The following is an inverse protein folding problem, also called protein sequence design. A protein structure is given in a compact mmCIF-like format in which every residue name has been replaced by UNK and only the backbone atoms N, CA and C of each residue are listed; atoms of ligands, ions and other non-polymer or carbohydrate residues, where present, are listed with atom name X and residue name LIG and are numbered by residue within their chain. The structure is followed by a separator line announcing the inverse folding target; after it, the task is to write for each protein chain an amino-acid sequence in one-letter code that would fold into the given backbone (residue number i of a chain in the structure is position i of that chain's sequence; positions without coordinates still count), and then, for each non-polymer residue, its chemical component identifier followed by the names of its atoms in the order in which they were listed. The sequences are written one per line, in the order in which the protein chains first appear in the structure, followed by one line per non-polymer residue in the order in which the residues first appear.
data_IF_185154563128
#
_entry.id   IF_185154563128
#
_cell.length_a   1.000
_cell.length_b   1.000
_cell.length_c   1.000
_cell.angle_alpha   90.00
_cell.angle_beta   90.00
_cell.angle_gamma   90.00
#
_symmetry.space_group_name_H-M   'P 1'
#
loop_
_entity.id
_entity.type
_entity.pdbx_description
1 polymer ?
2 non-polymer ?
3 non-polymer ?
4 non-polymer ?
5 non-polymer ?
6 water ?
#
# COMPACT_ATOMS: atom_id res chain seq x y z
N UNK A 12 25.90 3.21 -12.23
CA UNK A 12 25.46 1.84 -11.87
C UNK A 12 24.11 1.87 -11.15
N UNK A 13 23.26 2.82 -11.54
CA UNK A 13 21.94 2.95 -10.94
C UNK A 13 20.96 1.99 -11.59
N UNK A 14 20.34 1.15 -10.78
CA UNK A 14 19.38 0.16 -11.26
C UNK A 14 18.14 0.83 -11.85
N UNK A 15 17.60 0.24 -12.92
CA UNK A 15 16.41 0.78 -13.56
C UNK A 15 15.36 -0.32 -13.71
N UNK A 16 15.73 -1.53 -13.32
CA UNK A 16 14.82 -2.67 -13.37
C UNK A 16 15.32 -3.76 -12.45
N UNK A 17 14.51 -4.78 -12.27
CA UNK A 17 14.86 -5.90 -11.41
C UNK A 17 14.97 -7.15 -12.28
N UNK A 18 15.97 -7.98 -12.04
CA UNK A 18 16.13 -9.19 -12.84
C UNK A 18 15.02 -10.17 -12.50
N UNK A 19 14.70 -11.03 -13.48
CA UNK A 19 13.66 -12.04 -13.29
C UNK A 19 13.94 -12.89 -12.06
N UNK A 20 15.21 -13.19 -11.81
CA UNK A 20 15.59 -13.99 -10.65
C UNK A 20 15.33 -13.21 -9.35
N UNK A 21 15.76 -11.96 -9.31
CA UNK A 21 15.55 -11.13 -8.13
C UNK A 21 14.05 -11.02 -7.82
N UNK A 22 13.25 -10.83 -8.88
CA UNK A 22 11.81 -10.69 -8.72
C UNK A 22 11.15 -11.96 -8.19
N UNK A 23 11.42 -13.08 -8.84
CA UNK A 23 10.85 -14.36 -8.45
C UNK A 23 11.23 -14.74 -7.03
N UNK A 24 12.50 -14.58 -6.68
CA UNK A 24 12.96 -14.91 -5.34
C UNK A 24 12.29 -14.04 -4.30
N UNK A 25 12.14 -12.76 -4.62
CA UNK A 25 11.52 -11.79 -3.72
C UNK A 25 10.06 -12.16 -3.46
N UNK A 26 9.31 -12.35 -4.54
CA UNK A 26 7.90 -12.68 -4.45
C UNK A 26 7.60 -14.11 -3.97
N UNK A 27 8.36 -15.09 -4.43
CA UNK A 27 8.12 -16.46 -4.00
C UNK A 27 8.39 -16.64 -2.51
N UNK A 28 9.49 -16.06 -2.00
CA UNK A 28 9.79 -16.16 -0.57
C UNK A 28 8.69 -15.50 0.24
N UNK A 29 8.23 -14.34 -0.25
CA UNK A 29 7.19 -13.58 0.43
C UNK A 29 5.89 -14.38 0.49
N UNK A 30 5.58 -15.08 -0.60
CA UNK A 30 4.38 -15.89 -0.64
C UNK A 30 4.49 -17.03 0.38
N UNK A 31 5.67 -17.62 0.50
CA UNK A 31 5.87 -18.72 1.45
C UNK A 31 5.73 -18.18 2.87
N UNK A 32 6.27 -17.00 3.11
CA UNK A 32 6.15 -16.40 4.43
C UNK A 32 4.67 -16.20 4.71
N UNK A 33 3.95 -15.69 3.71
CA UNK A 33 2.52 -15.47 3.84
C UNK A 33 1.78 -16.76 4.17
N UNK A 34 2.10 -17.83 3.46
CA UNK A 34 1.47 -19.12 3.69
C UNK A 34 1.78 -19.61 5.11
N UNK A 35 3.04 -19.48 5.52
CA UNK A 35 3.44 -19.90 6.85
C UNK A 35 2.56 -19.20 7.89
N UNK A 36 2.21 -17.95 7.61
CA UNK A 36 1.39 -17.15 8.52
C UNK A 36 -0.10 -17.36 8.30
N UNK A 37 -0.44 -18.38 7.51
CA UNK A 37 -1.82 -18.74 7.23
C UNK A 37 -2.64 -17.79 6.38
N UNK A 38 -2.00 -17.00 5.52
CA UNK A 38 -2.76 -16.12 4.65
C UNK A 38 -3.06 -17.00 3.45
N UNK A 39 -4.31 -17.00 2.97
CA UNK A 39 -4.72 -17.82 1.81
C UNK A 39 -4.21 -17.33 0.47
N UNK A 40 -2.98 -17.69 0.13
CA UNK A 40 -2.38 -17.29 -1.12
C UNK A 40 -2.57 -18.36 -2.20
N UNK A 41 -3.22 -17.98 -3.29
CA UNK A 41 -3.45 -18.91 -4.41
C UNK A 41 -2.41 -18.64 -5.49
N UNK A 42 -2.31 -19.55 -6.46
CA UNK A 42 -1.34 -19.40 -7.54
C UNK A 42 -1.46 -18.10 -8.31
N UNK A 43 -2.68 -17.74 -8.69
CA UNK A 43 -2.90 -16.53 -9.46
C UNK A 43 -2.50 -15.24 -8.74
N UNK A 44 -2.34 -15.32 -7.42
CA UNK A 44 -1.96 -14.14 -6.64
C UNK A 44 -0.44 -13.92 -6.71
N UNK A 45 0.28 -14.99 -7.01
CA UNK A 45 1.74 -14.91 -7.11
C UNK A 45 2.07 -14.63 -8.56
N UNK A 46 2.05 -13.34 -8.92
CA UNK A 46 2.31 -12.91 -10.29
C UNK A 46 3.31 -11.77 -10.39
N UNK A 47 3.45 -11.23 -11.60
CA UNK A 47 4.40 -10.13 -11.85
C UNK A 47 3.92 -8.75 -11.41
N UNK A 48 2.79 -8.70 -10.69
CA UNK A 48 2.26 -7.44 -10.22
C UNK A 48 2.35 -7.36 -8.69
N UNK A 49 2.65 -8.48 -8.06
CA UNK A 49 2.76 -8.56 -6.60
C UNK A 49 3.88 -7.73 -6.03
N UNK A 50 5.02 -7.74 -6.71
CA UNK A 50 6.17 -6.98 -6.27
C UNK A 50 6.13 -5.58 -6.85
N UNK A 51 6.00 -4.59 -5.98
CA UNK A 51 5.90 -3.20 -6.39
C UNK A 51 7.14 -2.37 -6.05
N UNK A 52 7.60 -1.59 -7.02
CA UNK A 52 8.74 -0.69 -6.86
C UNK A 52 8.16 0.64 -7.33
N UNK A 53 8.12 1.63 -6.44
CA UNK A 53 7.50 2.91 -6.78
C UNK A 53 8.39 3.92 -7.51
N UNK A 54 8.67 3.65 -8.78
CA UNK A 54 9.51 4.57 -9.55
C UNK A 54 10.88 4.02 -9.90
N UNK A 55 11.34 4.33 -11.11
CA UNK A 55 12.63 3.87 -11.60
C UNK A 55 13.79 4.08 -10.63
N UNK A 56 13.84 5.25 -10.00
CA UNK A 56 14.92 5.55 -9.07
C UNK A 56 14.89 4.68 -7.80
N UNK A 57 13.83 3.90 -7.63
CA UNK A 57 13.71 3.05 -6.45
C UNK A 57 14.22 1.63 -6.69
N UNK A 58 14.58 1.32 -7.93
CA UNK A 58 15.10 0.00 -8.26
C UNK A 58 16.47 -0.19 -7.64
N UNK A 59 17.08 0.90 -7.17
CA UNK A 59 18.39 0.80 -6.52
C UNK A 59 18.26 0.03 -5.21
N UNK A 60 17.04 -0.31 -4.84
CA UNK A 60 16.80 -1.07 -3.62
C UNK A 60 17.47 -2.42 -3.81
N UNK A 61 17.45 -2.92 -5.04
CA UNK A 61 18.03 -4.21 -5.37
C UNK A 61 19.52 -4.11 -5.70
N UNK A 62 20.09 -2.96 -5.39
CA UNK A 62 21.52 -2.74 -5.61
C UNK A 62 22.20 -3.56 -4.50
N UNK A 63 21.81 -3.28 -3.25
CA UNK A 63 22.36 -4.01 -2.11
C UNK A 63 21.40 -5.10 -1.62
N UNK A 64 20.15 -5.03 -2.06
CA UNK A 64 19.19 -6.04 -1.65
C UNK A 64 18.15 -5.64 -0.61
N UNK A 65 17.12 -6.48 -0.48
CA UNK A 65 16.02 -6.24 0.46
C UNK A 65 16.38 -6.42 1.93
N UNK A 66 17.61 -6.81 2.23
CA UNK A 66 18.01 -6.99 3.61
C UNK A 66 19.13 -6.03 4.01
N UNK A 67 19.32 -4.99 3.20
CA UNK A 67 20.35 -3.99 3.47
C UNK A 67 19.88 -2.99 4.53
N UNK A 68 18.56 -2.79 4.61
CA UNK A 68 18.03 -1.85 5.58
C UNK A 68 17.95 -0.43 5.08
N UNK A 69 18.36 -0.21 3.83
CA UNK A 69 18.35 1.13 3.24
C UNK A 69 16.93 1.59 2.91
N UNK A 70 16.67 2.89 3.01
CA UNK A 70 15.34 3.44 2.71
C UNK A 70 15.00 3.56 1.23
N UNK A 71 14.05 2.75 0.80
CA UNK A 71 13.56 2.76 -0.57
C UNK A 71 12.06 2.48 -0.53
N UNK A 72 11.37 2.87 -1.59
CA UNK A 72 9.93 2.67 -1.67
C UNK A 72 9.63 1.49 -2.59
N UNK A 73 9.39 0.35 -1.96
CA UNK A 73 9.09 -0.90 -2.65
C UNK A 73 8.39 -1.82 -1.65
N UNK A 74 7.52 -2.69 -2.14
CA UNK A 74 6.79 -3.59 -1.25
C UNK A 74 6.10 -4.68 -2.04
N UNK A 75 5.58 -5.66 -1.32
CA UNK A 75 4.87 -6.77 -1.93
C UNK A 75 3.45 -6.74 -1.39
N UNK A 76 2.50 -7.03 -2.28
CA UNK A 76 1.11 -7.08 -1.91
C UNK A 76 0.47 -8.28 -2.60
N UNK A 77 -0.17 -9.14 -1.81
CA UNK A 77 -0.87 -10.29 -2.36
C UNK A 77 -2.34 -10.00 -2.08
N UNK A 78 -3.12 -9.87 -3.13
CA UNK A 78 -4.54 -9.57 -2.98
C UNK A 78 -5.41 -10.81 -3.08
N UNK A 79 -6.05 -11.19 -1.97
CA UNK A 79 -6.91 -12.37 -1.95
C UNK A 79 -8.37 -12.02 -2.22
N UNK A 80 -8.69 -10.74 -2.11
CA UNK A 80 -10.06 -10.30 -2.34
C UNK A 80 -10.16 -8.84 -2.74
N UNK A 81 -10.99 -8.57 -3.75
CA UNK A 81 -11.27 -7.22 -4.23
C UNK A 81 -12.65 -7.34 -4.86
N UNK A 82 -13.64 -7.39 -3.96
CA UNK A 82 -15.04 -7.55 -4.32
C UNK A 82 -15.82 -6.23 -4.36
N UNK A 83 -16.38 -5.88 -5.52
CA UNK A 83 -17.15 -4.64 -5.70
C UNK A 83 -18.33 -4.51 -4.73
N UNK A 84 -18.95 -5.64 -4.40
CA UNK A 84 -20.10 -5.65 -3.50
C UNK A 84 -21.25 -4.80 -4.08
N UNK A 85 -21.39 -4.83 -5.40
CA UNK A 85 -22.45 -4.09 -6.08
C UNK A 85 -23.76 -4.86 -6.12
N UNK A 86 -23.69 -6.19 -6.13
CA UNK A 86 -24.88 -7.01 -6.16
C UNK A 86 -25.78 -6.76 -4.95
N UNK A 87 -27.09 -6.64 -5.21
CA UNK A 87 -28.04 -6.40 -4.14
C UNK A 87 -28.15 -4.95 -3.70
N UNK A 88 -27.37 -4.07 -4.34
CA UNK A 88 -27.39 -2.65 -4.01
C UNK A 88 -28.51 -1.93 -4.74
N UNK A 89 -29.27 -1.08 -4.03
CA UNK A 89 -30.34 -0.35 -4.72
C UNK A 89 -29.64 0.49 -5.79
N UNK A 90 -30.25 0.59 -6.96
CA UNK A 90 -29.68 1.34 -8.09
C UNK A 90 -29.22 2.75 -7.73
N UNK A 91 -29.83 3.34 -6.71
CA UNK A 91 -29.46 4.68 -6.29
C UNK A 91 -28.07 4.82 -5.74
N UNK A 92 -27.55 3.74 -5.16
CA UNK A 92 -26.22 3.74 -4.56
C UNK A 92 -25.14 3.59 -5.63
N UNK A 93 -25.56 3.41 -6.88
CA UNK A 93 -24.64 3.24 -7.99
C UNK A 93 -23.48 4.22 -8.02
N UNK A 94 -23.77 5.52 -7.88
CA UNK A 94 -22.69 6.51 -7.90
C UNK A 94 -21.78 6.49 -6.66
N UNK A 95 -22.23 5.81 -5.62
CA UNK A 95 -21.44 5.75 -4.39
C UNK A 95 -20.90 4.35 -4.08
N UNK A 96 -21.15 3.41 -4.98
CA UNK A 96 -20.69 2.03 -4.79
C UNK A 96 -19.16 1.97 -4.74
N UNK A 97 -18.53 2.92 -5.40
CA UNK A 97 -17.08 3.00 -5.46
C UNK A 97 -16.39 3.30 -4.13
N UNK A 98 -17.17 3.73 -3.12
CA UNK A 98 -16.63 4.03 -1.80
C UNK A 98 -16.76 2.80 -0.91
N UNK A 99 -17.40 1.76 -1.44
CA UNK A 99 -17.61 0.52 -0.69
C UNK A 99 -16.82 -0.65 -1.26
N UNK A 100 -17.37 -1.85 -1.13
CA UNK A 100 -16.68 -3.02 -1.64
C UNK A 100 -15.76 -3.59 -0.57
N UNK A 101 -15.22 -4.78 -0.81
CA UNK A 101 -14.32 -5.41 0.16
C UNK A 101 -13.00 -5.83 -0.46
N UNK A 102 -11.91 -5.46 0.20
CA UNK A 102 -10.58 -5.82 -0.28
C UNK A 102 -9.70 -6.37 0.85
N UNK A 103 -9.11 -7.55 0.61
CA UNK A 103 -8.25 -8.20 1.59
C UNK A 103 -6.89 -8.42 0.93
N UNK A 104 -5.82 -7.91 1.55
CA UNK A 104 -4.49 -8.06 0.99
C UNK A 104 -3.45 -8.24 2.08
N UNK A 105 -2.39 -8.97 1.74
CA UNK A 105 -1.30 -9.16 2.68
C UNK A 105 -0.18 -8.27 2.15
N UNK A 106 0.39 -7.44 3.02
CA UNK A 106 1.47 -6.55 2.60
C UNK A 106 2.76 -6.95 3.29
N UNK A 107 3.83 -7.02 2.50
CA UNK A 107 5.13 -7.39 3.03
C UNK A 107 6.16 -6.31 2.70
N UNK A 108 6.73 -5.73 3.74
CA UNK A 108 7.72 -4.67 3.61
C UNK A 108 8.99 -5.10 4.33
N UNK A 109 10.13 -5.02 3.64
CA UNK A 109 11.38 -5.40 4.26
C UNK A 109 11.96 -4.26 5.06
N UNK A 110 12.90 -4.55 5.97
CA UNK A 110 13.55 -3.55 6.82
C UNK A 110 13.98 -2.26 6.13
N UNK A 111 13.49 -1.13 6.64
CA UNK A 111 13.83 0.17 6.09
C UNK A 111 13.02 0.62 4.88
N UNK A 112 12.33 -0.31 4.22
CA UNK A 112 11.55 0.01 3.04
C UNK A 112 10.20 0.63 3.39
N UNK A 113 9.67 1.43 2.47
CA UNK A 113 8.41 2.12 2.69
C UNK A 113 7.33 1.86 1.64
N UNK A 114 6.09 2.07 2.09
CA UNK A 114 4.93 2.08 1.21
C UNK A 114 4.91 3.63 1.26
N UNK A 115 5.20 4.29 0.13
CA UNK A 115 5.23 5.76 0.07
C UNK A 115 3.98 6.59 0.33
N UNK A 116 4.17 7.87 0.68
CA UNK A 116 3.08 8.81 0.97
C UNK A 116 2.06 8.86 -0.15
N UNK A 117 0.80 8.72 0.21
CA UNK A 117 -0.29 8.76 -0.76
C UNK A 117 -1.60 8.83 -0.01
N UNK A 118 -2.68 9.07 -0.74
CA UNK A 118 -4.00 9.11 -0.13
C UNK A 118 -5.00 8.57 -1.14
N UNK A 119 -6.16 8.18 -0.65
CA UNK A 119 -7.22 7.64 -1.49
C UNK A 119 -8.44 8.52 -1.32
N UNK A 120 -9.16 8.76 -2.42
CA UNK A 120 -10.34 9.59 -2.32
C UNK A 120 -11.53 8.77 -1.88
N UNK A 121 -11.56 7.50 -2.28
CA UNK A 121 -12.69 6.63 -1.95
C UNK A 121 -12.43 5.51 -0.95
N UNK A 122 -11.22 4.97 -0.97
CA UNK A 122 -10.87 3.85 -0.10
C UNK A 122 -10.41 4.11 1.34
N UNK A 123 -11.08 3.45 2.26
CA UNK A 123 -10.75 3.51 3.68
C UNK A 123 -10.05 2.16 3.96
N UNK A 124 -8.94 2.24 4.69
CA UNK A 124 -8.10 1.09 5.03
C UNK A 124 -8.05 0.78 6.52
N UNK A 125 -7.58 -0.40 6.85
CA UNK A 125 -7.41 -0.83 8.23
C UNK A 125 -6.19 -1.74 8.24
N UNK A 126 -5.43 -1.70 9.33
CA UNK A 126 -4.22 -2.52 9.43
C UNK A 126 -4.21 -3.49 10.60
N UNK A 127 -3.70 -4.68 10.33
CA UNK A 127 -3.54 -5.73 11.31
C UNK A 127 -2.13 -6.26 11.08
N UNK A 128 -1.24 -6.00 12.04
CA UNK A 128 0.14 -6.47 11.94
C UNK A 128 0.17 -7.96 12.26
N UNK A 129 0.76 -8.75 11.36
CA UNK A 129 0.85 -10.19 11.57
C UNK A 129 2.24 -10.59 12.06
N UNK A 130 3.26 -9.94 11.53
CA UNK A 130 4.64 -10.23 11.89
C UNK A 130 5.45 -8.92 11.86
N UNK A 131 6.34 -8.74 12.83
CA UNK A 131 7.15 -7.53 12.89
C UNK A 131 6.36 -6.36 13.47
N UNK A 132 6.83 -5.14 13.22
CA UNK A 132 6.15 -3.96 13.73
C UNK A 132 6.02 -2.95 12.60
N UNK A 133 4.90 -2.23 12.60
CA UNK A 133 4.61 -1.27 11.55
C UNK A 133 4.67 0.19 11.99
N UNK A 134 5.47 0.99 11.30
CA UNK A 134 5.56 2.41 11.63
C UNK A 134 4.74 3.16 10.60
N UNK A 135 3.63 3.72 11.06
CA UNK A 135 2.72 4.47 10.21
C UNK A 135 2.90 5.98 10.36
N UNK A 136 3.04 6.66 9.23
CA UNK A 136 3.17 8.11 9.21
C UNK A 136 1.93 8.60 8.47
N UNK A 137 1.23 9.59 9.04
CA UNK A 137 0.03 10.09 8.40
C UNK A 137 -0.37 11.50 8.83
N UNK A 138 -1.32 12.07 8.08
CA UNK A 138 -1.84 13.39 8.40
C UNK A 138 -3.18 13.19 9.11
N UNK A 139 -3.31 13.68 10.35
CA UNK A 139 -4.56 13.54 11.10
C UNK A 139 -5.63 14.43 10.48
N UNK A 140 -5.19 15.33 9.60
CA UNK A 140 -6.07 16.24 8.91
C UNK A 140 -6.45 15.64 7.54
N UNK A 141 -7.74 15.51 7.26
CA UNK A 141 -8.14 14.95 5.96
C UNK A 141 -8.05 16.04 4.89
N UNK A 142 -7.94 15.64 3.63
CA UNK A 142 -7.91 16.61 2.56
C UNK A 142 -9.34 16.90 2.16
N UNK A 143 -9.58 18.02 1.48
CA UNK A 143 -10.93 18.37 1.05
C UNK A 143 -11.11 18.03 -0.41
N UNK A 144 -12.36 18.06 -0.87
CA UNK A 144 -12.66 17.77 -2.26
C UNK A 144 -13.47 18.93 -2.84
N UNK A 145 -12.79 19.77 -3.61
CA UNK A 145 -13.39 20.93 -4.24
C UNK A 145 -14.85 20.78 -4.69
N UNK A 146 -15.73 21.60 -4.11
CA UNK A 146 -17.13 21.57 -4.49
C UNK A 146 -18.06 20.55 -3.85
N UNK A 147 -17.50 19.53 -3.19
CA UNK A 147 -18.36 18.52 -2.57
C UNK A 147 -18.25 18.47 -1.04
N UNK A 148 -19.42 18.46 -0.39
CA UNK A 148 -19.51 18.40 1.06
C UNK A 148 -19.20 16.95 1.46
N UNK A 149 -18.58 16.77 2.63
CA UNK A 149 -18.23 15.43 3.09
C UNK A 149 -18.73 15.14 4.50
N UNK A 150 -19.02 13.88 4.77
CA UNK A 150 -19.48 13.48 6.08
C UNK A 150 -18.29 13.30 7.03
N UNK A 151 -18.57 13.36 8.33
CA UNK A 151 -17.54 13.20 9.34
C UNK A 151 -18.17 12.46 10.52
N UNK A 152 -17.39 11.60 11.16
CA UNK A 152 -17.88 10.84 12.29
C UNK A 152 -16.80 10.73 13.37
N UNK A 153 -15.77 9.94 13.11
CA UNK A 153 -14.70 9.75 14.09
C UNK A 153 -13.40 10.45 13.72
N UNK A 154 -13.17 10.65 12.43
CA UNK A 154 -11.93 11.29 12.01
C UNK A 154 -10.76 10.44 12.46
N UNK A 155 -9.55 10.96 12.33
CA UNK A 155 -8.36 10.21 12.73
C UNK A 155 -7.77 10.71 14.04
N UNK A 156 -7.16 9.80 14.82
CA UNK A 156 -6.55 10.19 16.10
C UNK A 156 -5.25 10.93 15.76
N UNK A 157 -4.81 11.81 16.64
CA UNK A 157 -3.59 12.59 16.40
C UNK A 157 -2.29 11.79 16.48
N UNK A 158 -2.24 10.77 17.32
CA UNK A 158 -1.04 9.98 17.42
C UNK A 158 0.11 10.74 18.09
N UNK A 159 1.34 10.34 17.79
CA UNK A 159 2.51 10.96 18.39
C UNK A 159 3.43 11.58 17.36
N UNK A 160 4.40 12.38 17.82
CA UNK A 160 5.34 12.98 16.87
C UNK A 160 6.27 11.86 16.40
N UNK A 161 6.94 12.06 15.28
CA UNK A 161 7.85 11.06 14.75
C UNK A 161 8.99 10.78 15.73
N UNK A 162 9.49 9.53 15.74
CA UNK A 162 10.59 9.25 16.65
C UNK A 162 11.80 9.90 15.96
N UNK A 163 12.91 10.04 16.67
CA UNK A 163 14.08 10.65 16.06
C UNK A 163 14.87 9.70 15.15
N UNK A 164 15.50 10.26 14.12
CA UNK A 164 16.32 9.47 13.22
C UNK A 164 15.66 8.53 12.22
N UNK A 165 14.55 8.95 11.63
CA UNK A 165 13.90 8.11 10.63
C UNK A 165 14.56 8.40 9.30
N UNK A 166 15.15 7.39 8.69
CA UNK A 166 15.80 7.55 7.40
C UNK A 166 14.79 7.44 6.27
N UNK A 167 14.61 8.52 5.52
CA UNK A 167 13.66 8.55 4.42
C UNK A 167 14.36 8.31 3.07
N UNK A 168 13.62 7.80 2.07
CA UNK A 168 14.23 7.55 0.76
C UNK A 168 14.89 8.81 0.22
N UNK A 169 16.12 8.67 -0.26
CA UNK A 169 16.86 9.81 -0.81
C UNK A 169 16.17 10.43 -2.02
N UNK A 170 15.90 11.74 -1.92
CA UNK A 170 15.24 12.43 -3.02
C UNK A 170 13.74 12.45 -2.90
N UNK A 171 13.21 11.95 -1.78
CA UNK A 171 11.76 11.94 -1.59
C UNK A 171 11.39 12.31 -0.16
N UNK A 172 12.36 12.87 0.57
CA UNK A 172 12.14 13.26 1.95
C UNK A 172 11.01 14.27 2.11
N UNK A 173 10.87 15.18 1.14
CA UNK A 173 9.83 16.19 1.22
C UNK A 173 8.42 15.65 1.08
N UNK A 174 8.28 14.49 0.43
CA UNK A 174 6.95 13.91 0.24
C UNK A 174 6.32 13.49 1.57
N UNK A 175 7.13 13.35 2.61
CA UNK A 175 6.62 12.94 3.92
C UNK A 175 6.26 14.12 4.83
N UNK A 176 6.59 15.34 4.41
CA UNK A 176 6.32 16.55 5.18
C UNK A 176 5.01 16.64 5.95
N UNK A 177 3.88 16.51 5.25
CA UNK A 177 2.56 16.63 5.86
C UNK A 177 2.10 15.46 6.73
N UNK A 178 2.81 14.33 6.64
CA UNK A 178 2.43 13.16 7.42
C UNK A 178 3.09 13.27 8.80
N UNK A 179 2.65 14.27 9.56
CA UNK A 179 3.18 14.59 10.88
C UNK A 179 2.90 13.61 12.02
N UNK A 180 1.79 12.90 11.96
CA UNK A 180 1.46 11.95 13.02
C UNK A 180 2.13 10.59 12.81
N UNK A 181 2.46 9.95 13.92
CA UNK A 181 3.13 8.65 13.90
C UNK A 181 2.52 7.69 14.91
N UNK A 182 2.44 6.42 14.51
CA UNK A 182 1.95 5.35 15.39
C UNK A 182 2.71 4.09 15.00
N UNK A 183 3.16 3.35 16.02
CA UNK A 183 3.87 2.11 15.78
C UNK A 183 2.91 1.00 16.19
N UNK A 184 2.57 0.13 15.24
CA UNK A 184 1.62 -0.96 15.49
C UNK A 184 2.33 -2.32 15.64
N UNK A 185 1.77 -3.15 16.50
CA UNK A 185 2.32 -4.48 16.75
C UNK A 185 1.25 -5.56 16.63
N UNK A 186 1.69 -6.80 16.51
CA UNK A 186 0.75 -7.92 16.40
C UNK A 186 -0.07 -7.96 17.68
N UNK A 187 -1.37 -8.19 17.55
CA UNK A 187 -2.22 -8.25 18.73
C UNK A 187 -2.88 -6.94 19.09
N UNK A 188 -2.42 -5.85 18.49
CA UNK A 188 -3.00 -4.54 18.76
C UNK A 188 -4.41 -4.43 18.16
N UNK A 189 -5.17 -3.43 18.60
CA UNK A 189 -6.51 -3.26 18.04
C UNK A 189 -6.32 -2.93 16.54
N UNK A 190 -7.34 -3.19 15.74
CA UNK A 190 -7.26 -2.87 14.31
C UNK A 190 -7.09 -1.35 14.20
N UNK A 191 -6.29 -0.88 13.24
CA UNK A 191 -6.07 0.55 13.05
C UNK A 191 -6.71 1.01 11.74
N UNK A 192 -7.56 2.02 11.82
CA UNK A 192 -8.25 2.52 10.63
C UNK A 192 -7.62 3.76 10.00
N UNK A 193 -7.42 3.71 8.70
CA UNK A 193 -6.88 4.84 7.96
C UNK A 193 -8.03 5.29 7.07
N UNK A 194 -8.73 6.34 7.49
CA UNK A 194 -9.86 6.83 6.73
C UNK A 194 -9.43 7.37 5.38
N UNK A 195 -10.36 7.32 4.43
CA UNK A 195 -10.12 7.82 3.09
C UNK A 195 -9.82 9.32 3.21
N UNK A 196 -9.10 9.85 2.24
CA UNK A 196 -8.72 11.26 2.20
C UNK A 196 -7.66 11.69 3.21
N UNK A 197 -6.92 10.72 3.73
CA UNK A 197 -5.85 11.02 4.68
C UNK A 197 -4.56 10.53 4.09
N UNK A 198 -3.54 11.38 4.12
CA UNK A 198 -2.23 11.02 3.61
C UNK A 198 -1.63 10.01 4.57
N UNK A 199 -1.09 8.92 4.03
CA UNK A 199 -0.48 7.92 4.88
C UNK A 199 0.69 7.22 4.19
N UNK A 200 1.57 6.67 5.01
CA UNK A 200 2.73 5.93 4.54
C UNK A 200 3.16 5.05 5.70
N UNK A 201 4.01 4.08 5.40
CA UNK A 201 4.50 3.21 6.45
C UNK A 201 5.76 2.48 6.04
N UNK A 202 6.51 2.02 7.03
CA UNK A 202 7.74 1.30 6.78
C UNK A 202 7.92 0.23 7.84
N UNK A 203 8.88 -0.64 7.57
CA UNK A 203 9.25 -1.69 8.51
C UNK A 203 10.54 -1.10 9.12
N UNK A 204 10.64 -1.10 10.46
CA UNK A 204 11.85 -0.58 11.12
C UNK A 204 13.10 -1.21 10.48
N UNK A 205 14.14 -0.40 10.23
CA UNK A 205 15.40 -0.87 9.62
C UNK A 205 16.12 -1.95 10.41
N UNK A 206 15.91 -2.00 11.70
CA UNK A 206 16.57 -2.99 12.54
C UNK A 206 15.74 -4.24 12.78
N UNK A 207 14.61 -4.35 12.09
CA UNK A 207 13.76 -5.52 12.24
C UNK A 207 14.45 -6.80 11.76
N UNK A 208 14.29 -7.88 12.51
CA UNK A 208 14.91 -9.15 12.12
C UNK A 208 14.00 -9.90 11.13
N UNK A 209 12.78 -9.39 10.93
CA UNK A 209 11.84 -10.01 10.01
C UNK A 209 11.15 -8.99 9.14
N UNK A 210 10.67 -9.42 7.96
CA UNK A 210 9.97 -8.48 7.07
C UNK A 210 8.68 -8.13 7.80
N UNK A 211 8.14 -6.94 7.55
CA UNK A 211 6.88 -6.54 8.16
C UNK A 211 5.77 -7.20 7.34
N UNK A 212 4.86 -7.91 8.00
CA UNK A 212 3.73 -8.55 7.31
C UNK A 212 2.45 -7.98 7.91
N UNK A 213 1.66 -7.33 7.07
CA UNK A 213 0.42 -6.69 7.51
C UNK A 213 -0.80 -7.08 6.68
N UNK A 214 -1.89 -7.41 7.37
CA UNK A 214 -3.11 -7.75 6.66
C UNK A 214 -3.94 -6.46 6.53
N UNK A 215 -4.23 -6.08 5.29
CA UNK A 215 -5.03 -4.88 5.06
C UNK A 215 -6.45 -5.26 4.63
N UNK A 216 -7.43 -4.73 5.35
CA UNK A 216 -8.83 -4.97 5.01
C UNK A 216 -9.34 -3.57 4.68
N UNK A 217 -9.85 -3.40 3.47
CA UNK A 217 -10.32 -2.09 3.06
C UNK A 217 -11.50 -2.17 2.13
N UNK A 218 -12.01 -1.01 1.75
CA UNK A 218 -13.11 -0.96 0.80
C UNK A 218 -12.44 -1.25 -0.55
N UNK A 219 -13.21 -1.33 -1.62
CA UNK A 219 -12.69 -1.67 -2.94
C UNK A 219 -11.42 -0.91 -3.35
N UNK A 220 -10.51 -1.63 -4.01
CA UNK A 220 -9.25 -1.05 -4.45
C UNK A 220 -9.26 -0.80 -5.96
N UNK A 221 -9.45 0.46 -6.35
CA UNK A 221 -9.48 0.84 -7.75
C UNK A 221 -8.03 1.05 -8.19
N UNK A 222 -7.43 0.01 -8.77
CA UNK A 222 -6.03 0.10 -9.20
C UNK A 222 -5.78 -0.58 -10.54
N UNK A 223 -5.85 0.17 -11.65
CA UNK A 223 -5.62 -0.39 -12.99
C UNK A 223 -4.17 -0.90 -13.17
N UNK A 224 -3.79 -1.88 -12.36
CA UNK A 224 -2.45 -2.46 -12.41
C UNK A 224 -2.27 -3.39 -13.59
N UNK A 225 -1.06 -3.91 -13.73
CA UNK A 225 -0.72 -4.82 -14.83
C UNK A 225 -1.59 -6.06 -14.73
N UNK A 226 -1.73 -6.60 -13.52
CA UNK A 226 -2.55 -7.78 -13.30
C UNK A 226 -4.03 -7.41 -13.30
N UNK A 227 -4.30 -6.12 -13.35
CA UNK A 227 -5.67 -5.62 -13.35
C UNK A 227 -6.20 -5.52 -14.78
N UNK A 228 -5.32 -5.17 -15.71
CA UNK A 228 -5.70 -5.04 -17.11
C UNK A 228 -6.36 -6.32 -17.62
N UNK A 229 -7.68 -6.28 -17.76
CA UNK A 229 -8.40 -7.45 -18.24
C UNK A 229 -9.49 -7.94 -17.31
N UNK A 230 -10.27 -7.00 -16.77
CA UNK A 230 -11.37 -7.35 -15.86
C UNK A 230 -12.61 -6.54 -16.20
N UNK A 231 -13.78 -7.14 -15.98
CA UNK A 231 -15.06 -6.49 -16.25
C UNK A 231 -15.38 -5.45 -15.17
N UNK A 232 -15.95 -4.33 -15.58
CA UNK A 232 -16.33 -3.26 -14.66
C UNK A 232 -17.78 -3.41 -14.23
N UNK A 233 -18.04 -3.49 -12.92
CA UNK A 233 -19.40 -3.63 -12.39
C UNK A 233 -20.26 -2.40 -12.66
N UNK A 234 -19.61 -1.25 -12.78
CA UNK A 234 -20.27 0.01 -13.06
C UNK A 234 -19.38 0.81 -14.01
N UNK A 235 -19.99 1.42 -15.04
CA UNK A 235 -19.29 2.23 -16.06
C UNK A 235 -18.08 3.04 -15.58
N UNK A 236 -18.34 3.98 -14.67
CA UNK A 236 -17.29 4.85 -14.14
C UNK A 236 -16.06 4.13 -13.61
N UNK A 237 -16.26 2.97 -12.98
CA UNK A 237 -15.15 2.20 -12.42
C UNK A 237 -14.05 1.88 -13.42
N UNK A 238 -14.43 1.71 -14.69
CA UNK A 238 -13.47 1.37 -15.73
C UNK A 238 -12.23 2.26 -15.76
N UNK A 239 -11.07 1.64 -15.51
CA UNK A 239 -9.81 2.38 -15.52
C UNK A 239 -9.64 3.34 -14.36
N UNK A 240 -10.64 3.39 -13.48
CA UNK A 240 -10.59 4.29 -12.33
C UNK A 240 -9.39 3.99 -11.44
N UNK A 241 -8.58 5.02 -11.15
CA UNK A 241 -7.41 4.88 -10.29
C UNK A 241 -7.67 5.72 -9.05
N UNK A 242 -7.69 5.07 -7.89
CA UNK A 242 -7.97 5.74 -6.62
C UNK A 242 -6.74 5.94 -5.74
N UNK A 243 -5.57 6.01 -6.37
CA UNK A 243 -4.33 6.21 -5.63
C UNK A 243 -3.68 7.52 -6.02
N UNK A 244 -3.43 8.37 -5.03
CA UNK A 244 -2.79 9.65 -5.29
C UNK A 244 -1.52 9.74 -4.47
N UNK A 245 -0.39 9.44 -5.10
CA UNK A 245 0.89 9.48 -4.41
C UNK A 245 1.46 10.91 -4.44
N UNK A 246 1.98 11.35 -3.30
CA UNK A 246 2.57 12.68 -3.20
C UNK A 246 3.73 12.79 -4.18
N UNK A 247 4.45 11.69 -4.34
CA UNK A 247 5.59 11.64 -5.26
C UNK A 247 5.12 11.15 -6.62
N UNK A 248 5.19 12.01 -7.63
CA UNK A 248 4.77 11.64 -8.98
C UNK A 248 5.46 10.39 -9.51
N UNK A 249 6.74 10.25 -9.21
CA UNK A 249 7.50 9.09 -9.66
C UNK A 249 6.97 7.79 -9.05
N UNK A 250 6.10 7.91 -8.06
CA UNK A 250 5.52 6.75 -7.39
C UNK A 250 4.17 6.34 -7.98
N UNK A 251 3.44 7.30 -8.55
CA UNK A 251 2.14 7.03 -9.15
C UNK A 251 2.24 6.12 -10.37
N UNK A 252 3.21 6.40 -11.23
CA UNK A 252 3.42 5.62 -12.44
C UNK A 252 3.94 4.20 -12.15
N UNK A 253 5.14 4.12 -11.58
CA UNK A 253 5.73 2.83 -11.28
C UNK A 253 4.82 1.91 -10.48
N UNK A 254 3.85 2.50 -9.79
CA UNK A 254 2.92 1.74 -8.98
C UNK A 254 2.21 0.68 -9.83
N UNK A 255 1.81 1.05 -11.03
CA UNK A 255 1.08 0.16 -11.92
C UNK A 255 1.88 -0.87 -12.72
N UNK A 256 3.21 -0.73 -12.77
CA UNK A 256 4.01 -1.70 -13.53
C UNK A 256 5.44 -1.86 -12.98
N UNK A 257 5.91 -3.11 -12.97
CA UNK A 257 7.24 -3.42 -12.48
C UNK A 257 8.14 -3.84 -13.65
N UNK A 258 9.28 -3.17 -13.79
CA UNK A 258 10.20 -3.48 -14.87
C UNK A 258 11.05 -4.71 -14.52
N UNK A 259 10.73 -5.84 -15.14
CA UNK A 259 11.47 -7.07 -14.90
C UNK A 259 12.31 -7.45 -16.11
N UNK A 260 13.63 -7.49 -15.92
CA UNK A 260 14.55 -7.83 -16.99
C UNK A 260 15.10 -9.25 -16.81
X LIG B 1 -3.30 3.36 1.04
X LIG C 1 -1.55 0.93 1.44
X LIG C 1 -1.88 2.17 2.04
X LIG C 1 -2.44 0.68 0.23
X LIG C 1 -3.31 1.50 -0.09
X LIG C 1 -2.31 -0.61 -0.55
X LIG C 1 -3.52 -1.33 -0.48
X LIG C 1 -1.98 -0.31 -2.02
X LIG C 1 -3.01 0.48 -2.61
X LIG C 1 -0.65 0.42 -2.12
X LIG C 1 -0.35 0.67 -3.48
X LIG D 1 -1.79 -9.10 -5.55
X LIG D 1 -1.73 -10.49 -5.87
X LIG D 1 -1.50 -8.24 -6.77
X LIG D 1 -0.11 -8.10 -6.96
X LIG D 1 -2.14 -6.86 -6.70
X LIG D 1 -1.14 -5.87 -6.51
X LIG D 1 -2.81 -6.66 -8.06
X LIG D 1 -1.97 -5.86 -8.89
X LIG D 1 -2.93 -8.06 -8.65
X LIG D 1 -2.04 -8.91 -7.92
X LIG E 1 -11.98 -11.61 -6.07
X LIG E 1 -12.27 -10.63 -5.09
X LIG E 1 -10.62 -11.33 -6.70
X LIG E 1 -10.40 -10.22 -7.19
X LIG E 1 -9.52 -12.37 -6.61
X LIG E 1 -9.91 -13.53 -7.35
X LIG E 1 -8.22 -11.81 -7.19
X LIG E 1 -7.83 -10.67 -6.43
X LIG E 1 -7.14 -12.86 -7.13
X LIG E 1 -6.93 -13.28 -5.80
X LIG F 1 4.25 -15.95 -12.45
X LIG F 1 3.91 -14.94 -13.39
X LIG F 1 5.56 -15.63 -11.77
X LIG F 1 6.65 -15.91 -12.64
X LIG F 1 5.76 -16.37 -10.45
X LIG F 1 6.71 -17.41 -10.61
X LIG F 1 6.30 -15.32 -9.48
X LIG F 1 7.70 -15.52 -9.31
X LIG F 1 6.05 -13.97 -10.15
X LIG F 1 5.58 -14.23 -11.48
X LIG G 1 12.45 -18.58 -12.42
X LIG G 1 11.84 -19.77 -11.95
X LIG G 1 13.90 -18.49 -11.97
X LIG G 1 13.97 -18.05 -10.62
X LIG G 1 14.75 -17.57 -12.86
X LIG G 1 15.03 -16.37 -12.17
X LIG G 1 16.04 -18.34 -13.12
X LIG G 1 17.07 -17.83 -12.29
X LIG G 1 15.74 -19.79 -12.73
X LIG G 1 14.47 -19.80 -12.05
X LIG H 1 9.89 14.32 11.48
X LIG H 1 11.01 14.83 12.19
X LIG H 1 9.61 15.14 10.23
X LIG H 1 9.37 16.48 10.58
X LIG H 1 8.44 14.59 9.41
X LIG H 1 7.33 15.48 9.49
X LIG H 1 8.95 14.52 7.97
X LIG H 1 8.38 15.58 7.22
X LIG H 1 10.46 14.70 8.05
X LIG H 1 10.78 15.09 9.40
X LIG I 1 -5.33 20.46 3.82
X LIG I 1 -5.29 21.28 4.97
X LIG I 1 -4.08 19.61 3.70
X LIG I 1 -3.00 20.40 3.23
X LIG I 1 -4.28 18.39 2.79
X LIG I 1 -3.12 18.21 1.98
X LIG I 1 -4.40 17.20 3.74
X LIG I 1 -3.60 16.14 3.27
X LIG I 1 -3.88 17.69 5.09
X LIG I 1 -3.75 19.12 5.01
X LIG J 1 0.60 14.78 -7.40
X LIG J 1 -0.65 13.57 -7.90
X LIG J 1 0.87 15.20 -9.13
X LIG J 1 0.32 14.34 -5.66
X LIG J 1 1.87 13.49 -7.52
X LIG J 1 -0.65 16.05 -7.27
X LIG J 1 1.87 15.96 -6.90
#
# INVERSE_FOLDING_TARGET
MRGSHHHHHHGSARTSITRREYDEWVREAAALGKALRYPITEKMVNDSAGIVFGADQYDAFKNGMWSGEPYEAMIIFESLNEPAVDGLPTGAAPYAEYSGLCDKLMIVHPGKFCPPHHHGRKTESYEVVLGEMEVFYSPTPSAESGVELLNFSGMPVGSPWPEGVALPKGRESSYEKLTSYVRLRAGDPKFVMHRKHLHAFRCPPDSDVPLVVRQVSTYSHEPTEAAAGNHAPIPSWLGMHDNDFVSDAANTGRLQTAIS
CO CO
QDK C1 O1 C2 O2 C3 O3 C4 O4 C5 O5
RUU C1 O1 C2 O2 C3 O3 C4 O4 C5 O5
QDK C1 O1 C2 O2 C3 O3 C4 O4 C5 O5
RUU C1 O1 C2 O2 C3 O3 C4 O4 C5 O5
RUU C1 O1 C2 O2 C3 O3 C4 O4 C5 O5
RUU C1 O1 C2 O2 C3 O3 C4 O4 C5 O5
RUU C1 O1 C2 O2 C3 O3 C4 O4 C5 O5
NCO CO N1 N2 N3 N4 N5 N6
#
